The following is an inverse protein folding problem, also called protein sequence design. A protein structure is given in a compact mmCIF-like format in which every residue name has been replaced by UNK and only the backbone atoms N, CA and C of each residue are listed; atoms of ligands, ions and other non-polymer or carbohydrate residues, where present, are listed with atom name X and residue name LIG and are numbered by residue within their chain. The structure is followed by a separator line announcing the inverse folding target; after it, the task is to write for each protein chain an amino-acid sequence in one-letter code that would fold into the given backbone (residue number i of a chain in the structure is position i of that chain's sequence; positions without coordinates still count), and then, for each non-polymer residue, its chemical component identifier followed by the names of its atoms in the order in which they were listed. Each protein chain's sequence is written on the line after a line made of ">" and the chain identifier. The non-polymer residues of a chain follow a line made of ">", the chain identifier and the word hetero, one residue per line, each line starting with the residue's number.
data_IF_975204730249
#
_entry.id   IF_975204730249
#
_cell.length_a   1.000
_cell.length_b   1.000
_cell.length_c   1.000
_cell.angle_alpha   90.00
_cell.angle_beta   90.00
_cell.angle_gamma   90.00
#
_symmetry.space_group_name_H-M   'P 1'
#
loop_
_entity.id
_entity.type
_entity.pdbx_description
1 polymer ?
#
# COMPACT_ATOMS: atom_id res chain seq x y z
N UNK A 1 16.70 9.24 4.78
CA UNK A 1 16.28 7.71 4.31
C UNK A 1 17.48 6.85 4.30
N UNK A 2 17.39 6.04 5.18
CA UNK A 2 18.38 4.67 4.47
C UNK A 2 17.16 3.84 3.70
N UNK A 3 18.18 3.13 2.52
CA UNK A 3 17.52 2.55 1.56
C UNK A 3 16.84 1.51 1.78
N UNK A 4 17.34 1.15 2.51
CA UNK A 4 16.89 -0.17 3.25
C UNK A 4 15.38 -0.38 3.39
N UNK A 5 15.16 0.79 4.73
CA UNK A 5 14.10 1.39 5.36
C UNK A 5 12.73 1.46 3.94
N UNK A 6 13.29 1.94 3.14
CA UNK A 6 12.07 2.65 2.02
C UNK A 6 12.10 1.46 1.22
N UNK A 7 12.63 0.82 1.02
CA UNK A 7 12.64 -0.46 0.14
C UNK A 7 11.83 -1.71 0.71
N UNK A 8 11.86 -1.53 2.39
CA UNK A 8 11.14 -2.51 3.19
C UNK A 8 9.78 -2.15 3.37
N UNK A 9 9.55 -0.91 3.62
CA UNK A 9 8.16 0.13 3.41
C UNK A 9 7.57 -0.27 2.07
N UNK A 10 8.35 -0.11 1.09
CA UNK A 10 7.33 -0.29 -0.30
C UNK A 10 7.19 -1.84 -0.56
N UNK A 11 8.05 -2.73 -0.32
CA UNK A 11 7.24 -4.10 -0.37
C UNK A 11 6.34 -4.40 0.24
N UNK A 12 6.19 -4.05 1.91
CA UNK A 12 5.44 -4.33 2.91
C UNK A 12 3.86 -3.58 1.74
N UNK A 13 3.95 -2.50 1.59
CA UNK A 13 3.21 -1.72 1.05
C UNK A 13 2.27 -2.40 0.20
N UNK A 14 3.08 -2.55 -0.47
CA UNK A 14 3.18 -3.32 -2.01
C UNK A 14 2.16 -4.80 -2.16
N UNK A 15 2.77 -5.28 -0.89
CA UNK A 15 2.12 -6.76 -0.67
C UNK A 15 1.09 -6.27 -0.32
N UNK A 16 0.14 -5.68 0.80
CA UNK A 16 -0.48 -5.44 1.11
C UNK A 16 -1.90 -4.99 -0.20
N UNK A 17 -1.26 -4.12 -0.55
CA UNK A 17 -2.63 -3.33 -1.77
C UNK A 17 -2.21 -4.68 -2.92
N UNK A 18 -1.69 -5.37 -3.16
CA UNK A 18 -1.87 -6.23 -4.30
C UNK A 18 -2.32 -7.47 -3.73
N UNK A 19 -2.59 -8.08 -2.38
CA UNK A 19 -3.10 -9.01 -1.89
C UNK A 19 -4.27 -8.44 -1.61
N UNK A 20 -5.01 -7.36 -1.08
CA UNK A 20 -6.30 -6.76 -0.43
C UNK A 20 -6.97 -6.30 -2.06
N UNK A 21 -6.20 -5.98 -2.90
CA UNK A 21 -6.77 -5.98 -4.24
C UNK A 21 -7.19 -6.84 -5.03
N UNK A 22 -6.62 -8.00 -4.98
CA UNK A 22 -6.53 -9.52 -5.66
C UNK A 22 -7.85 -9.99 -4.54
N UNK A 23 -8.02 -10.03 -3.32
CA UNK A 23 -9.21 -10.20 -2.46
C UNK A 23 -10.40 -9.59 -3.05
N UNK A 24 -10.66 -8.03 -3.27
CA UNK A 24 -11.60 -7.65 -3.55
C UNK A 24 -12.48 -8.30 -4.90
N UNK A 25 -11.83 -8.82 -5.84
CA UNK A 25 -12.21 -10.00 -6.94
C UNK A 25 -13.37 -10.75 -6.49
N UNK A 26 -12.91 -11.54 -5.51
CA UNK A 26 -13.40 -12.69 -5.10
C UNK A 26 -14.32 -12.64 -3.88
N UNK A 27 -14.19 -11.44 -2.94
CA UNK A 27 -15.22 -11.24 -1.82
C UNK A 27 -16.46 -10.71 -2.30
N UNK A 28 -17.78 -11.33 -1.81
CA UNK A 28 -19.22 -11.18 -2.40
C UNK A 28 -19.11 -9.63 -1.91
N UNK A 29 -19.92 -8.82 -2.71
CA UNK A 29 -20.38 -7.60 -2.45
C UNK A 29 -21.42 -7.57 -1.17
N UNK A 30 -21.18 -6.38 -0.80
CA UNK A 30 -22.29 -6.33 0.87
C UNK A 30 -21.68 -6.86 1.96
N UNK A 31 -20.81 -7.90 2.06
CA UNK A 31 -20.25 -8.56 3.31
C UNK A 31 -19.44 -7.56 4.00
N UNK A 32 -19.22 -7.29 5.38
CA UNK A 32 -17.97 -7.01 5.82
C UNK A 32 -16.96 -7.20 5.30
N UNK A 33 -16.06 -7.86 4.69
CA UNK A 33 -15.14 -8.53 4.78
C UNK A 33 -14.59 -7.50 3.32
N UNK A 34 -15.62 -7.60 2.53
CA UNK A 34 -15.72 -6.51 1.42
C UNK A 34 -14.96 -5.30 1.68
N UNK A 35 -16.18 -4.74 2.56
CA UNK A 35 -16.02 -3.69 3.09
C UNK A 35 -14.10 -3.22 4.03
N UNK A 36 -13.94 -4.02 4.64
CA UNK A 36 -12.73 -4.06 5.53
C UNK A 36 -11.79 -4.29 4.99
N UNK A 37 -11.56 -5.30 3.97
CA UNK A 37 -10.44 -5.05 2.65
C UNK A 37 -10.34 -4.11 1.85
N UNK A 38 -12.00 -3.54 1.65
CA UNK A 38 -11.47 -2.26 0.97
C UNK A 38 -10.94 -0.92 1.36
N UNK A 39 -11.37 -0.89 2.81
CA UNK A 39 -10.56 0.15 3.35
C UNK A 39 -9.08 -0.26 3.47
N UNK A 40 -8.83 -1.17 4.15
CA UNK A 40 -6.97 -1.52 4.18
C UNK A 40 -6.96 -1.48 2.59
N UNK A 41 -7.36 -2.08 1.29
CA UNK A 41 -6.57 -1.06 0.11
C UNK A 41 -6.27 0.14 0.15
N UNK A 42 -7.65 0.71 -0.03
CA UNK A 42 -7.09 2.08 0.12
C UNK A 42 -5.71 2.66 0.84
N UNK A 43 -6.07 2.27 2.58
CA UNK A 43 -4.80 2.99 3.35
C UNK A 43 -4.02 2.04 2.79
N UNK A 44 -3.24 0.87 2.06
CA UNK A 44 -2.38 0.37 1.66
C UNK A 44 -1.32 1.24 0.37
N UNK A 45 -2.51 2.31 -0.31
CA UNK A 45 -2.66 2.78 -1.66
C UNK A 45 -1.82 3.96 -0.94
N UNK A 46 -2.56 4.96 -0.11
CA UNK A 46 -1.91 5.93 0.59
C UNK A 46 -0.68 5.81 1.39
N UNK A 47 -0.28 4.57 1.75
CA UNK A 47 0.87 4.51 2.59
C UNK A 47 2.16 4.15 1.52
N UNK A 48 1.75 3.60 0.29
CA UNK A 48 2.23 3.44 -0.61
C UNK A 48 3.01 4.92 -1.61
N UNK A 49 1.98 5.39 -1.82
CA UNK A 49 2.10 6.98 -2.01
C UNK A 49 2.96 7.83 -1.25
N UNK A 50 2.70 7.22 -0.19
CA UNK A 50 3.14 8.54 0.97
C UNK A 50 4.87 7.92 1.34
N UNK A 51 5.19 6.51 0.73
CA UNK A 51 6.45 6.11 0.72
C UNK A 51 6.95 6.56 -0.28
N UNK A 52 6.27 6.36 -1.44
CA UNK A 52 6.87 6.74 -3.16
C UNK A 52 7.13 7.82 -3.10
N UNK A 53 6.80 9.40 -2.05
CA UNK A 53 7.04 10.29 -2.32
C UNK A 53 7.93 10.69 -1.29
N UNK A 54 7.99 10.46 -0.25
CA UNK A 54 9.26 10.45 0.34
C UNK A 54 10.59 10.21 -0.15
N UNK A 55 10.92 8.54 -0.88
CA UNK A 55 11.77 8.59 -1.53
C UNK A 55 12.11 9.25 -2.55
N UNK A 56 11.42 10.20 -3.41
CA UNK A 56 11.32 10.52 -4.42
C UNK A 56 12.21 12.16 -3.76
N UNK A 57 11.18 12.54 -2.64
CA UNK A 57 12.29 13.90 -2.35
C UNK A 57 13.43 13.41 -1.34
N UNK A 58 13.78 12.35 -1.32
CA UNK A 58 14.97 11.97 -0.44
C UNK A 58 16.00 11.43 -1.45
N UNK A 59 15.48 11.39 -3.13
CA UNK A 59 16.22 11.76 -4.09
C UNK A 59 16.74 13.28 -4.26
N UNK A 60 15.69 13.72 -4.46
CA UNK A 60 15.82 15.35 -5.13
C UNK A 60 16.96 16.29 -4.06
N UNK A 61 17.12 15.74 -3.38
CA UNK A 61 18.16 16.77 -2.09
C UNK A 61 19.25 16.02 -2.44
N UNK A 62 19.61 15.34 -2.59
CA UNK A 62 21.44 15.17 -2.99
C UNK A 62 21.54 15.66 -4.43
#
# INVERSE_FOLDING_TARGET
>A
MHPQIGRAGFHIGFYVVFVSGGLLFFLERGSAEFVITSFTFILGLAFLAAIAVAVRLGQRKL
#
